data_IF_994542759665
#
_entry.id   IF_994542759665
#
_cell.length_a   1.000
_cell.length_b   1.000
_cell.length_c   1.000
_cell.angle_alpha   90.00
_cell.angle_beta   90.00
_cell.angle_gamma   90.00
#
_symmetry.space_group_name_H-M   'P 1'
#
loop_
_entity.id
_entity.type
_entity.pdbx_description
1 polymer ?
#
# COMPACT_ATOMS: atom_id res chain seq x y z
N UNK A 1 -22.64 -5.87 -13.25
CA UNK A 1 -21.20 -5.75 -12.48
C UNK A 1 -20.83 -6.40 -12.27
N UNK A 2 -20.09 -6.65 -13.47
CA UNK A 2 -18.89 -8.06 -14.04
C UNK A 2 -17.68 -7.58 -12.64
N UNK A 3 -17.06 -8.13 -11.97
CA UNK A 3 -16.16 -8.19 -10.92
C UNK A 3 -15.36 -9.22 -11.81
N UNK A 4 -14.51 -8.85 -11.88
CA UNK A 4 -13.25 -9.72 -13.07
C UNK A 4 -13.09 -10.79 -12.15
N UNK A 5 -12.89 -12.21 -12.71
CA UNK A 5 -12.20 -13.41 -11.94
C UNK A 5 -10.52 -12.48 -11.96
N UNK A 6 -10.04 -11.85 -10.72
CA UNK A 6 -8.81 -11.69 -10.31
C UNK A 6 -8.44 -12.53 -9.77
N UNK A 7 -8.52 -14.27 -9.95
CA UNK A 7 -7.97 -14.96 -9.04
C UNK A 7 -6.71 -15.64 -9.34
N UNK A 8 -5.66 -14.86 -9.50
CA UNK A 8 -4.14 -15.06 -8.57
C UNK A 8 -3.68 -14.91 -7.63
N UNK A 9 -3.41 -15.68 -6.56
CA UNK A 9 -2.80 -15.93 -5.43
C UNK A 9 -2.01 -14.62 -4.59
N UNK A 10 -2.60 -13.89 -3.97
CA UNK A 10 -2.24 -13.13 -2.73
C UNK A 10 -1.72 -14.14 -1.60
N UNK A 11 -0.59 -14.52 -1.48
CA UNK A 11 0.69 -15.25 -0.51
C UNK A 11 -0.55 -16.92 -0.62
N UNK A 12 0.32 -17.27 -0.73
CA UNK A 12 -0.31 -19.27 -0.70
C UNK A 12 -0.66 -19.67 0.69
N UNK A 13 -1.49 -19.59 1.44
CA UNK A 13 -2.30 -20.31 2.30
C UNK A 13 -1.64 -21.68 2.11
N UNK A 14 -0.96 -22.01 3.27
CA UNK A 14 -0.64 -23.61 3.62
C UNK A 14 -1.49 -24.46 3.15
N UNK A 15 -0.94 -25.52 1.91
CA UNK A 15 -1.74 -26.42 1.27
C UNK A 15 -2.63 -27.39 2.25
N UNK A 16 -3.26 -27.89 2.38
CA UNK A 16 -3.95 -28.63 3.31
C UNK A 16 -5.01 -29.60 2.28
N UNK A 17 -4.77 -30.74 2.32
CA UNK A 17 -5.68 -32.10 1.74
C UNK A 17 -6.87 -31.78 2.27
N UNK A 18 -7.91 -32.02 1.14
CA UNK A 18 -9.15 -32.19 1.49
C UNK A 18 -10.26 -33.14 2.08
N UNK A 19 -11.27 -32.64 3.10
CA UNK A 19 -12.28 -33.56 3.14
C UNK A 19 -14.01 -32.79 2.95
N UNK A 20 -14.78 -33.73 2.24
CA UNK A 20 -16.14 -33.38 2.28
C UNK A 20 -17.00 -32.17 1.68
N UNK A 21 -18.08 -32.54 0.75
CA UNK A 21 -18.23 -31.83 -0.31
C UNK A 21 -19.27 -30.95 -0.02
N UNK A 22 -19.91 -30.56 1.62
CA UNK A 22 -20.73 -29.28 2.36
C UNK A 22 -19.53 -27.96 2.70
N UNK A 23 -18.78 -28.64 2.94
CA UNK A 23 -17.61 -27.29 3.56
C UNK A 23 -16.88 -26.78 2.61
N UNK A 24 -16.92 -27.61 1.50
CA UNK A 24 -16.35 -26.54 0.19
C UNK A 24 -16.74 -25.19 -0.38
N UNK A 25 -18.24 -24.99 -0.37
CA UNK A 25 -19.14 -23.93 -0.52
C UNK A 25 -18.77 -22.77 0.36
N UNK A 26 -18.52 -23.06 1.68
CA UNK A 26 -18.73 -22.35 2.94
C UNK A 26 -16.92 -21.92 2.84
N UNK A 27 -15.98 -22.73 2.92
CA UNK A 27 -14.67 -22.40 2.79
C UNK A 27 -14.38 -21.43 1.58
N UNK A 28 -15.02 -21.39 0.10
CA UNK A 28 -15.01 -20.93 -0.81
C UNK A 28 -15.48 -19.33 -0.82
N UNK A 29 -16.62 -19.71 0.02
CA UNK A 29 -17.31 -18.34 0.48
C UNK A 29 -16.78 -17.22 1.12
N UNK A 30 -16.38 -18.08 2.19
CA UNK A 30 -15.00 -17.31 3.25
C UNK A 30 -13.73 -16.56 2.35
N UNK A 31 -13.07 -17.67 1.65
CA UNK A 31 -12.09 -17.44 1.09
C UNK A 31 -12.05 -15.87 0.11
N UNK A 32 -13.50 -16.04 -0.27
CA UNK A 32 -13.75 -14.88 -1.39
C UNK A 32 -14.19 -13.51 -0.27
N UNK A 33 -14.71 -13.65 0.49
CA UNK A 33 -14.79 -12.65 1.37
C UNK A 33 -13.49 -12.15 2.08
N UNK A 34 -13.27 -12.84 2.22
CA UNK A 34 -11.18 -12.58 2.86
C UNK A 34 -10.52 -12.15 1.87
N UNK A 35 -10.85 -12.55 0.55
CA UNK A 35 -9.60 -11.78 -0.61
C UNK A 35 -10.78 -10.33 -0.96
N UNK A 36 -11.62 -10.12 -0.84
CA UNK A 36 -12.67 -8.55 -1.05
C UNK A 36 -12.35 -7.70 0.48
N UNK A 37 -12.13 -8.37 1.51
CA UNK A 37 -11.60 -7.44 2.31
C UNK A 37 -10.37 -7.00 2.75
N UNK A 38 -9.34 -7.80 2.35
CA UNK A 38 -8.08 -7.69 1.65
C UNK A 38 -7.18 -6.33 0.74
N UNK A 39 -8.13 -6.84 -0.33
CA UNK A 39 -8.43 -5.75 -1.32
C UNK A 39 -8.71 -4.25 -0.98
N UNK A 40 -9.65 -4.25 -0.25
CA UNK A 40 -10.22 -2.90 0.16
C UNK A 40 -9.22 -2.10 1.19
N UNK A 41 -8.62 -3.16 2.13
CA UNK A 41 -7.83 -2.59 2.96
C UNK A 41 -6.45 -2.45 2.03
N UNK A 42 -5.88 -3.16 1.12
CA UNK A 42 -4.70 -2.38 0.68
C UNK A 42 -5.30 -1.30 -0.47
N UNK A 43 -6.47 -1.02 -1.11
CA UNK A 43 -7.04 -0.09 -1.32
C UNK A 43 -6.73 0.87 -0.34
N UNK A 44 -7.19 1.39 0.71
CA UNK A 44 -7.47 2.64 1.43
C UNK A 44 -6.06 2.64 1.74
N UNK A 45 -4.92 1.52 2.54
CA UNK A 45 -3.55 2.27 2.64
C UNK A 45 -3.06 3.04 1.34
N UNK A 46 -3.06 2.10 0.56
CA UNK A 46 -2.70 2.80 -0.91
C UNK A 46 -3.52 4.72 -0.87
N UNK A 47 -4.59 4.71 -0.90
CA UNK A 47 -4.79 6.19 -0.50
C UNK A 47 -4.36 6.95 0.46
N UNK A 48 -4.08 6.43 1.60
CA UNK A 48 -3.64 6.92 2.79
C UNK A 48 -2.16 7.30 2.36
N UNK A 49 -0.96 6.44 1.43
CA UNK A 49 0.26 6.94 1.49
C UNK A 49 0.32 7.74 0.32
N UNK A 50 -0.85 8.18 -0.68
CA UNK A 50 -1.08 9.23 -1.38
C UNK A 50 -1.48 10.53 -0.78
N UNK A 51 -2.06 10.27 0.48
CA UNK A 51 -2.17 11.91 0.97
C UNK A 51 -0.99 12.50 1.93
N UNK A 52 0.25 11.79 2.17
CA UNK A 52 1.36 11.58 3.45
C UNK A 52 1.84 13.36 2.73
N UNK A 53 2.30 13.72 1.12
CA UNK A 53 2.92 14.69 0.92
C UNK A 53 2.47 15.61 1.11
N UNK A 54 0.83 15.36 1.48
CA UNK A 54 -0.24 16.79 2.29
C UNK A 54 -0.07 16.63 3.36
N UNK A 55 -0.17 15.70 3.63
CA UNK A 55 -0.50 15.44 5.45
C UNK A 55 0.43 15.94 6.47
N UNK A 56 2.27 16.20 5.54
CA UNK A 56 3.18 16.16 6.57
C UNK A 56 3.27 18.09 6.69
N UNK A 57 2.56 18.66 6.05
CA UNK A 57 2.21 20.37 6.22
C UNK A 57 3.37 20.86 5.11
N UNK A 58 3.90 22.21 6.18
CA UNK A 58 4.31 23.13 5.11
C UNK A 58 6.15 22.80 5.91
N UNK A 59 6.56 22.35 6.72
CA UNK A 59 7.62 22.25 7.16
C UNK A 59 8.70 21.70 6.25
N UNK A 60 9.58 22.51 6.02
CA UNK A 60 10.51 21.99 4.75
C UNK A 60 11.48 20.93 4.70
N UNK A 61 11.54 20.31 6.24
CA UNK A 61 12.15 19.47 6.68
C UNK A 61 11.36 17.95 6.12
N UNK A 62 10.16 17.98 5.72
CA UNK A 62 9.95 16.89 5.21
C UNK A 62 10.08 16.55 4.29
N UNK A 63 10.70 17.62 3.07
CA UNK A 63 11.12 17.52 1.85
C UNK A 63 12.55 18.04 1.29
N UNK A 64 13.25 18.60 2.88
CA UNK A 64 14.96 18.84 2.32
C UNK A 64 15.51 17.45 3.13
N UNK A 65 16.15 16.48 2.58
CA UNK A 65 17.05 15.77 3.78
C UNK A 65 17.97 16.44 4.00
N UNK A 66 18.38 17.71 3.59
CA UNK A 66 19.92 17.81 4.86
C UNK A 66 19.57 18.68 5.89
N UNK A 67 17.92 19.42 5.71
CA UNK A 67 17.72 19.41 7.12
C UNK A 67 16.71 18.84 7.76
N UNK A 68 16.08 17.57 7.19
CA UNK A 68 15.87 16.61 7.86
C UNK A 68 17.01 15.74 8.66
N UNK A 69 17.87 16.00 8.17
CA UNK A 69 19.30 15.35 8.98
C UNK A 69 19.64 15.97 9.80
N UNK A 70 20.10 17.37 9.74
CA UNK A 70 20.31 18.53 10.90
C UNK A 70 19.20 18.41 12.12
N UNK A 71 17.80 18.49 12.05
CA UNK A 71 17.19 18.37 12.44
C UNK A 71 17.01 17.00 13.99
N UNK A 72 17.31 15.56 12.97
CA UNK A 72 17.84 14.54 13.49
C UNK A 72 18.95 14.45 14.59
N UNK A 73 19.59 14.92 13.88
CA UNK A 73 21.32 15.11 15.18
C UNK A 73 20.83 15.94 16.01
N UNK A 74 20.23 16.81 16.02
CA UNK A 74 19.78 18.25 16.94
C UNK A 74 18.81 17.61 18.44
N UNK A 75 19.11 15.97 18.39
CA UNK A 75 18.18 15.90 19.05
C UNK A 75 16.75 16.62 19.17
N UNK A 76 15.69 16.70 18.30
CA UNK A 76 14.35 17.37 17.47
C UNK A 76 13.47 16.20 18.05
N UNK A 77 12.45 16.39 18.55
CA UNK A 77 11.29 16.10 18.93
C UNK A 77 10.81 14.73 17.97
N UNK A 78 10.75 15.48 16.88
CA UNK A 78 10.36 14.42 15.49
C UNK A 78 11.64 14.04 14.63
N UNK A 79 11.39 12.74 14.72
CA UNK A 79 12.05 11.97 14.09
C UNK A 79 11.31 11.55 12.50
N UNK A 80 10.08 11.20 11.95
CA UNK A 80 9.43 10.74 11.22
C UNK A 80 9.13 11.92 10.03
N UNK A 81 10.76 12.44 9.58
CA UNK A 81 10.46 13.56 8.44
C UNK A 81 9.90 12.25 6.93
N UNK A 82 9.14 12.81 5.85
CA UNK A 82 8.84 12.04 5.37
C UNK A 82 10.18 11.74 4.00
N UNK A 83 11.18 12.96 3.47
CA UNK A 83 11.89 12.76 3.06
C UNK A 83 13.17 11.33 3.78
N UNK A 84 13.24 11.11 4.93
CA UNK A 84 13.92 9.72 5.18
C UNK A 84 13.54 8.34 5.00
N UNK A 85 12.21 8.39 4.73
CA UNK A 85 11.01 7.25 4.00
C UNK A 85 10.72 7.38 2.51
N UNK A 86 11.26 8.38 1.81
CA UNK A 86 11.41 8.42 0.46
C UNK A 86 11.40 7.07 0.01
N UNK A 87 12.30 6.44 -0.31
CA UNK A 87 12.89 4.72 -0.85
C UNK A 87 11.70 4.04 -0.75
N UNK A 88 11.19 4.04 0.59
CA UNK A 88 10.26 3.16 0.94
C UNK A 88 8.90 3.51 0.43
N UNK A 89 8.77 4.52 0.15
CA UNK A 89 7.36 4.56 -0.70
C UNK A 89 7.31 4.80 -2.06
N UNK A 90 8.70 4.84 -2.64
CA UNK A 90 8.71 4.78 -3.97
C UNK A 90 8.36 3.08 -4.25
N UNK A 91 8.91 2.29 -3.27
CA UNK A 91 9.07 1.07 -3.48
C UNK A 91 7.84 0.69 -3.12
N UNK A 92 6.92 1.33 -2.58
CA UNK A 92 5.70 0.89 -2.11
C UNK A 92 4.64 1.21 -3.45
N UNK A 93 4.74 2.76 -4.14
CA UNK A 93 4.11 2.72 -5.13
C UNK A 93 4.52 2.50 -6.60
N UNK A 94 5.89 1.82 -6.55
CA UNK A 94 6.15 0.88 -7.61
C UNK A 94 5.56 -0.08 -7.58
N UNK A 95 5.50 -1.17 -6.21
CA UNK A 95 4.41 -2.40 -5.88
C UNK A 95 3.33 -2.48 -6.41
N UNK A 96 2.99 -1.24 -5.99
CA UNK A 96 1.03 -1.05 -6.21
C UNK A 96 0.80 -0.63 -7.56
N UNK A 97 1.48 -0.04 -8.39
CA UNK A 97 1.75 0.68 -10.01
C UNK A 97 1.57 -0.78 -10.55
N UNK A 98 3.02 -2.08 -10.46
CA UNK A 98 2.82 -3.08 -11.26
C UNK A 98 2.24 -4.06 -10.70
N UNK A 99 1.36 -3.81 -9.18
CA UNK A 99 0.56 -5.28 -9.32
C UNK A 99 -0.39 -5.75 -10.02
N UNK A 100 -0.65 -7.00 -10.03
CA UNK A 100 -1.78 -7.72 -10.97
C UNK A 100 -3.12 -7.08 -10.97
N UNK A 101 -3.71 -6.47 -9.59
CA UNK A 101 -5.01 -5.59 -9.88
C UNK A 101 -5.02 -4.52 -10.58
N UNK A 102 -5.64 -4.36 -11.63
CA UNK A 102 -5.66 -3.12 -12.70
C UNK A 102 -5.70 -1.95 -11.96
N UNK A 103 -7.45 -2.35 -10.86
CA UNK A 103 -7.96 -0.82 -10.57
C UNK A 103 -7.08 -0.45 -9.14
N UNK A 104 -6.01 -1.13 -8.71
CA UNK A 104 -4.69 -0.50 -7.75
C UNK A 104 -3.50 0.28 -8.55
N UNK A 105 -3.77 -0.21 -9.78
CA UNK A 105 -2.31 0.49 -10.95
C UNK A 105 -2.47 1.88 -10.54
N UNK A 106 -3.78 2.66 -11.20
CA UNK A 106 -3.60 4.00 -11.37
C UNK A 106 -3.05 4.79 -9.48
N UNK A 107 -3.52 4.01 -8.61
CA UNK A 107 -3.26 4.79 -7.30
C UNK A 107 -1.90 4.66 -6.89
N UNK A 108 -1.11 3.68 -7.44
CA UNK A 108 0.48 3.64 -7.21
C UNK A 108 1.12 4.43 -8.51
N UNK A 109 0.82 4.93 -9.68
CA UNK A 109 1.03 5.77 -10.79
C UNK A 109 1.17 7.41 -9.87
N UNK A 110 -0.32 7.61 -9.33
CA UNK A 110 -0.94 9.07 -8.77
C UNK A 110 0.44 9.17 -7.33
N UNK A 111 0.29 8.03 -6.81
CA UNK A 111 1.78 8.18 -5.70
C UNK A 111 2.76 8.38 -6.32
N UNK A 112 2.98 7.51 -7.29
CA UNK A 112 4.55 8.25 -7.31
C UNK A 112 4.87 9.71 -8.75
N UNK A 113 3.67 10.35 -9.07
CA UNK A 113 3.58 11.01 -9.88
C UNK A 113 3.63 12.37 -8.64
N UNK A 114 3.17 12.40 -7.30
CA UNK A 114 2.90 12.85 -5.85
C UNK A 114 4.33 13.07 -5.11
N UNK A 115 5.18 11.88 -5.42
CA UNK A 115 6.40 11.83 -4.59
C UNK A 115 7.09 12.63 -5.61
N UNK A 116 7.46 13.20 -7.14
CA UNK A 116 8.02 13.71 -7.89
C UNK A 116 7.94 15.10 -7.87
N UNK A 117 6.37 15.48 -7.72
CA UNK A 117 6.22 17.39 -7.62
C UNK A 117 6.06 18.16 -6.28
N UNK A 118 7.39 16.87 -5.77
CA UNK A 118 7.34 17.67 -4.33
C UNK A 118 9.23 17.81 -4.28
#
# INVERSE_FOLDING_TARGET
>A
MDLGEDDENMVSGSKGMPMQGSAFGAHRINHNRDKHLRYRTRVFAAECLSHLPIAVGKNPAHFDLSLARKQYTNGGLSRDWLVLHVQELISLAYQISTIQFENMRPIGVGLLTAILDK
#
